data_IF_651618270602
#
_entry.id   IF_651618270602
#
_cell.length_a   1.000
_cell.length_b   1.000
_cell.length_c   1.000
_cell.angle_alpha   90.00
_cell.angle_beta   90.00
_cell.angle_gamma   90.00
#
_symmetry.space_group_name_H-M   'P 1'
#
loop_
_entity.id
_entity.type
_entity.pdbx_description
1 polymer ?
#
# COMPACT_ATOMS: atom_id res chain seq x y z
N UNK A 1 27.89 -4.82 -1.85
CA UNK A 1 27.01 -4.83 -0.70
C UNK A 1 25.95 -5.61 -1.28
N UNK A 2 25.78 -6.76 -0.59
CA UNK A 2 25.05 -7.38 -0.97
C UNK A 2 23.51 -7.25 -0.32
N UNK A 3 22.54 -6.82 -1.12
CA UNK A 3 21.72 -6.11 -0.70
C UNK A 3 20.33 -7.73 -0.46
N UNK A 4 20.12 -7.52 0.70
CA UNK A 4 19.34 -8.36 1.46
C UNK A 4 17.83 -8.01 1.07
N UNK A 5 17.38 -9.45 0.78
CA UNK A 5 15.76 -9.41 0.37
C UNK A 5 14.72 -9.08 1.37
N UNK A 6 14.31 -7.66 1.20
CA UNK A 6 13.52 -7.46 1.75
C UNK A 6 12.11 -8.36 2.64
N UNK A 7 12.16 -9.39 2.05
CA UNK A 7 11.28 -10.13 2.69
C UNK A 7 12.18 -11.46 3.64
N UNK A 8 13.23 -11.42 3.81
CA UNK A 8 13.96 -12.26 4.54
C UNK A 8 13.83 -12.55 6.01
N UNK A 9 13.51 -11.22 6.65
CA UNK A 9 13.26 -11.28 8.25
C UNK A 9 12.03 -10.51 8.34
N UNK A 10 11.46 -9.57 7.56
CA UNK A 10 10.42 -9.09 7.76
C UNK A 10 8.52 -9.72 7.71
N UNK A 11 7.99 -9.20 8.37
CA UNK A 11 6.59 -9.27 8.08
C UNK A 11 5.76 -8.60 6.84
N UNK A 12 5.27 -9.82 5.90
CA UNK A 12 4.92 -9.56 4.80
C UNK A 12 3.59 -10.01 4.75
N UNK A 13 2.65 -9.23 3.50
CA UNK A 13 1.52 -9.93 3.44
C UNK A 13 1.31 -9.77 1.84
N UNK A 14 0.10 -11.06 1.36
CA UNK A 14 -0.06 -10.63 0.00
C UNK A 14 -1.26 -10.22 -0.42
N UNK A 15 -1.34 -9.47 -1.42
CA UNK A 15 -2.52 -9.19 -1.86
C UNK A 15 -2.64 -8.88 -3.33
N UNK A 16 -4.02 -8.61 -4.32
CA UNK A 16 -4.09 -8.34 -5.80
C UNK A 16 -4.49 -7.18 -5.90
N UNK A 17 -3.77 -6.01 -5.83
CA UNK A 17 -4.35 -4.54 -6.38
C UNK A 17 -3.57 -3.70 -7.54
N UNK A 18 -3.83 -2.83 -7.94
CA UNK A 18 -3.39 -1.96 -8.95
C UNK A 18 -2.07 -1.51 -8.29
N UNK A 19 -0.97 -1.92 -9.12
CA UNK A 19 0.44 -1.33 -8.78
C UNK A 19 1.26 -1.24 -10.27
N UNK A 20 1.90 0.02 -10.31
CA UNK A 20 2.40 0.74 -11.19
C UNK A 20 3.95 0.64 -10.91
N UNK A 21 4.35 0.35 -11.82
CA UNK A 21 6.17 0.33 -11.79
C UNK A 21 6.80 1.15 -12.63
N UNK A 22 7.53 2.19 -12.87
CA UNK A 22 8.18 2.98 -13.58
C UNK A 22 10.34 3.57 -12.92
N UNK A 23 10.41 3.06 -14.10
CA UNK A 23 11.92 3.41 -14.35
C UNK A 23 12.19 5.38 -13.86
N UNK A 24 12.94 5.46 -13.06
CA UNK A 24 13.79 6.77 -12.61
C UNK A 24 15.27 6.77 -13.82
N UNK A 25 15.55 7.67 -14.27
CA UNK A 25 16.91 8.21 -15.10
C UNK A 25 17.85 8.20 -14.00
N UNK A 26 17.58 8.17 -12.90
CA UNK A 26 18.14 8.26 -11.41
C UNK A 26 18.22 8.27 -10.05
N UNK A 27 19.21 9.03 -9.06
CA UNK A 27 18.61 8.84 -7.57
C UNK A 27 17.57 10.18 -7.90
N UNK A 28 16.24 9.76 -7.05
CA UNK A 28 15.54 11.05 -6.28
C UNK A 28 16.01 12.03 -5.83
N UNK A 29 15.37 13.16 -6.43
CA UNK A 29 15.85 14.34 -5.35
C UNK A 29 15.21 14.40 -3.87
N UNK A 30 16.34 14.44 -3.02
CA UNK A 30 15.75 15.04 -1.66
C UNK A 30 14.13 15.53 -1.80
N UNK A 31 13.81 16.39 -2.34
CA UNK A 31 12.45 17.10 -2.53
C UNK A 31 11.60 16.27 -3.08
N UNK A 32 11.73 15.53 -4.16
CA UNK A 32 10.92 14.27 -4.38
C UNK A 32 10.71 13.00 -3.28
N UNK A 33 11.55 12.91 -2.63
CA UNK A 33 11.79 12.28 -1.82
C UNK A 33 10.72 12.22 -0.50
N UNK A 34 10.86 13.72 0.38
CA UNK A 34 10.06 14.42 1.18
C UNK A 34 8.41 14.41 0.62
N UNK A 35 8.47 14.57 -0.40
CA UNK A 35 6.75 14.92 -1.48
C UNK A 35 6.26 13.34 -1.27
N UNK A 36 6.90 12.42 -1.50
CA UNK A 36 6.72 11.05 -1.26
C UNK A 36 6.46 10.94 0.02
N UNK A 37 7.38 10.77 0.87
CA UNK A 37 6.83 10.80 2.28
C UNK A 37 5.38 11.51 2.99
N UNK A 38 5.36 12.90 2.79
CA UNK A 38 4.19 13.47 3.10
C UNK A 38 3.26 12.77 2.56
N UNK A 39 2.92 12.89 1.38
CA UNK A 39 2.26 12.47 0.45
C UNK A 39 1.47 10.77 0.83
N UNK A 40 2.51 9.89 0.96
CA UNK A 40 2.23 8.45 2.03
C UNK A 40 1.70 8.32 3.19
N UNK A 41 2.62 9.41 4.53
CA UNK A 41 2.15 9.95 5.74
C UNK A 41 0.86 10.06 5.63
N UNK A 42 -0.18 11.29 4.67
CA UNK A 42 -1.33 11.52 5.15
C UNK A 42 -2.40 10.68 4.16
N UNK A 43 -1.86 9.57 3.74
CA UNK A 43 -2.89 8.68 2.94
C UNK A 43 -3.18 7.58 4.37
N UNK A 44 -1.80 7.22 4.58
CA UNK A 44 -1.72 5.78 5.57
C UNK A 44 -2.04 6.10 7.08
N UNK A 45 -2.37 8.07 6.72
CA UNK A 45 -2.82 8.09 8.58
C UNK A 45 -4.60 8.16 8.34
N UNK A 46 -5.08 8.49 6.81
CA UNK A 46 -6.24 8.26 6.49
C UNK A 46 -7.34 6.93 6.97
N UNK A 47 -5.66 5.83 6.14
CA UNK A 47 -6.52 4.38 6.17
C UNK A 47 -6.41 3.96 8.16
N UNK A 48 -5.63 4.71 8.32
CA UNK A 48 -5.49 4.12 9.89
C UNK A 48 -6.82 4.66 11.09
N UNK A 49 -7.95 6.11 10.81
CA UNK A 49 -8.31 6.62 11.68
C UNK A 49 -9.75 5.92 10.69
N UNK A 50 -10.07 5.56 9.59
CA UNK A 50 -11.12 4.54 9.30
C UNK A 50 -11.67 3.50 10.26
N UNK A 51 -10.58 3.00 10.99
CA UNK A 51 -10.51 1.88 11.98
C UNK A 51 -11.09 2.45 13.04
N UNK A 52 -10.98 3.89 13.60
CA UNK A 52 -11.37 3.98 15.12
C UNK A 52 -12.84 3.12 15.59
N UNK A 53 -12.74 2.51 16.35
CA UNK A 53 -14.19 1.80 16.65
C UNK A 53 -15.41 2.62 16.87
N UNK A 54 -16.55 2.32 16.52
CA UNK A 54 -17.57 2.58 16.90
C UNK A 54 -17.86 2.45 18.43
N UNK A 55 -17.54 3.18 18.94
CA UNK A 55 -17.74 3.28 21.04
C UNK A 55 -19.37 3.25 20.49
N UNK A 56 -20.06 2.76 21.44
CA UNK A 56 -21.43 2.79 21.44
C UNK A 56 -21.73 3.89 21.94
N UNK A 57 -22.50 4.97 21.45
CA UNK A 57 -22.87 6.23 22.14
C UNK A 57 -23.76 6.07 23.20
N UNK A 58 -23.49 7.16 24.16
CA UNK A 58 -24.47 7.50 25.31
C UNK A 58 -25.45 7.58 24.55
N UNK A 59 -27.01 7.28 25.67
CA UNK A 59 -28.34 7.72 25.08
C UNK A 59 -28.19 9.57 24.63
N UNK A 60 -27.69 10.27 25.44
CA UNK A 60 -27.58 12.00 25.52
C UNK A 60 -27.08 12.51 24.32
N UNK A 61 -26.12 11.56 23.53
CA UNK A 61 -25.77 11.45 22.41
C UNK A 61 -25.90 11.54 20.80
N UNK A 62 -27.38 10.65 20.82
CA UNK A 62 -28.17 9.89 19.99
C UNK A 62 -27.99 10.99 18.80
N UNK A 63 -28.74 12.32 19.03
CA UNK A 63 -28.88 13.31 18.12
C UNK A 63 -27.79 14.16 17.27
N UNK A 64 -26.48 14.03 18.41
CA UNK A 64 -25.54 14.53 17.48
C UNK A 64 -24.69 13.27 17.12
N UNK A 65 -24.86 12.19 16.66
CA UNK A 65 -24.19 10.88 16.32
C UNK A 65 -24.98 10.91 14.89
N UNK A 66 -26.64 11.02 15.14
CA UNK A 66 -27.43 10.91 13.83
C UNK A 66 -26.91 11.86 12.41
N UNK A 67 -26.34 13.51 13.17
CA UNK A 67 -25.92 14.26 12.74
C UNK A 67 -24.49 14.28 11.96
N UNK A 68 -23.69 13.88 12.67
CA UNK A 68 -22.61 13.17 12.36
C UNK A 68 -22.20 12.27 11.07
N UNK A 69 -23.14 11.25 11.32
CA UNK A 69 -23.63 10.28 10.25
C UNK A 69 -23.86 10.68 8.96
N UNK A 70 -24.56 11.57 9.19
CA UNK A 70 -25.42 12.41 8.09
C UNK A 70 -24.34 13.13 7.12
N UNK A 71 -23.71 14.05 7.92
CA UNK A 71 -22.39 14.25 7.57
C UNK A 71 -21.34 12.96 6.61
N UNK A 72 -20.97 12.37 7.44
CA UNK A 72 -20.59 11.19 6.89
C UNK A 72 -20.53 10.93 5.55
N UNK A 73 -22.20 10.40 5.19
CA UNK A 73 -22.98 10.39 3.77
C UNK A 73 -22.82 11.11 3.20
N UNK A 74 -22.61 12.27 3.15
CA UNK A 74 -22.40 13.18 2.58
C UNK A 74 -21.12 13.28 1.98
N UNK A 75 -19.50 13.49 3.06
CA UNK A 75 -18.58 13.25 3.05
C UNK A 75 -17.89 12.62 2.04
N UNK A 76 -18.54 11.08 2.32
CA UNK A 76 -18.33 9.58 1.23
C UNK A 76 -19.01 10.20 0.04
N UNK A 77 -20.13 10.08 -0.34
CA UNK A 77 -20.58 10.55 -1.27
C UNK A 77 -19.46 11.94 -2.78
N UNK A 78 -19.33 12.73 -1.82
CA UNK A 78 -18.70 13.95 -2.27
C UNK A 78 -17.12 13.19 -2.79
N UNK A 79 -16.14 12.57 -1.99
CA UNK A 79 -15.60 11.48 -2.01
C UNK A 79 -15.57 10.47 -2.89
N UNK A 80 -16.41 10.17 -3.16
CA UNK A 80 -17.16 8.73 -4.44
C UNK A 80 -17.16 9.96 -5.82
N UNK A 81 -18.03 10.69 -5.95
CA UNK A 81 -17.76 11.68 -7.12
C UNK A 81 -16.39 11.95 -7.52
N UNK A 82 -15.67 12.95 -6.53
CA UNK A 82 -14.56 13.60 -6.51
C UNK A 82 -13.25 12.40 -7.63
N UNK A 83 -13.63 10.94 -6.53
CA UNK A 83 -12.65 9.90 -7.44
C UNK A 83 -13.23 9.07 -8.52
N UNK A 84 -14.32 9.19 -8.91
CA UNK A 84 -14.93 9.01 -10.31
C UNK A 84 -14.05 9.98 -11.31
N UNK A 85 -14.38 11.23 -10.94
CA UNK A 85 -13.77 12.71 -11.49
C UNK A 85 -12.19 12.34 -11.37
N UNK A 86 -11.64 12.34 -10.94
CA UNK A 86 -10.34 12.06 -10.97
C UNK A 86 -9.67 10.71 -12.07
N UNK A 87 -10.58 9.49 -11.52
CA UNK A 87 -10.45 8.42 -12.50
C UNK A 87 -10.85 8.30 -14.31
N UNK A 88 -10.83 9.34 -14.22
CA UNK A 88 -11.35 10.01 -15.99
C UNK A 88 -9.61 10.55 -16.18
N UNK A 89 -9.12 10.96 -15.40
CA UNK A 89 -7.53 11.82 -15.88
C UNK A 89 -6.79 10.77 -15.84
N UNK A 90 -6.57 9.55 -14.73
CA UNK A 90 -5.52 9.07 -13.62
C UNK A 90 -5.53 7.64 -14.10
N UNK A 91 -4.80 7.32 -15.02
CA UNK A 91 -4.61 5.60 -15.58
C UNK A 91 -4.52 4.49 -14.40
N UNK A 92 -5.48 4.28 -13.76
CA UNK A 92 -5.09 3.01 -12.79
C UNK A 92 -4.64 1.71 -13.70
N UNK A 93 -3.73 1.40 -13.26
CA UNK A 93 -3.10 -0.36 -13.93
C UNK A 93 -4.40 -1.20 -13.48
N UNK A 94 -3.78 -2.45 -14.13
CA UNK A 94 -4.72 -3.80 -13.88
C UNK A 94 -4.26 -4.14 -12.27
N UNK A 95 -5.03 -4.51 -12.03
CA UNK A 95 -4.62 -5.34 -10.04
C UNK A 95 -3.73 -6.25 -10.50
N UNK A 96 -2.78 -7.00 -10.03
CA UNK A 96 -1.85 -7.59 -9.96
C UNK A 96 -1.06 -8.24 -8.77
N UNK A 97 -0.93 -9.47 -8.44
CA UNK A 97 -0.20 -9.88 -7.40
C UNK A 97 0.94 -9.57 -6.67
N UNK A 98 0.77 -8.92 -5.01
CA UNK A 98 2.03 -9.00 -4.98
C UNK A 98 2.22 -8.93 -3.64
N UNK A 99 3.99 -8.49 -3.24
CA UNK A 99 3.90 -8.88 -2.02
C UNK A 99 4.48 -7.72 -1.02
N UNK A 100 3.96 -7.23 -0.11
CA UNK A 100 4.65 -5.78 0.47
C UNK A 100 5.04 -6.15 2.25
N UNK A 101 6.34 -5.32 2.42
CA UNK A 101 6.67 -5.46 3.23
C UNK A 101 6.92 -4.00 4.05
N UNK A 102 7.49 -3.58 4.66
CA UNK A 102 7.67 -2.01 5.32
C UNK A 102 9.08 -1.62 4.48
N UNK A 103 9.66 -2.58 3.89
CA UNK A 103 11.16 -2.63 3.36
C UNK A 103 10.96 -2.24 1.95
N UNK A 104 9.92 -3.04 1.26
CA UNK A 104 10.25 -3.16 -0.02
C UNK A 104 8.48 -4.31 -0.33
N UNK A 105 8.60 -4.54 -1.87
CA UNK A 105 7.27 -4.92 -2.45
C UNK A 105 8.12 -5.65 -3.66
N UNK A 106 7.45 -6.90 -3.68
CA UNK A 106 7.66 -8.04 -4.98
C UNK A 106 6.77 -8.43 -5.48
N UNK A 107 6.53 -7.51 -6.76
CA UNK A 107 5.57 -8.18 -7.92
C UNK A 107 5.37 -8.79 -9.19
N UNK A 108 4.36 -8.88 -10.19
CA UNK A 108 4.86 -9.54 -11.18
C UNK A 108 5.10 -8.71 -12.15
N UNK A 109 6.20 -8.90 -12.71
CA UNK A 109 6.62 -7.55 -13.81
C UNK A 109 6.18 -8.12 -15.33
N UNK A 110 5.38 -7.45 -15.85
CA UNK A 110 5.12 -7.41 -16.99
C UNK A 110 6.36 -6.53 -17.89
N UNK A 111 7.01 -6.67 -18.52
CA UNK A 111 8.02 -5.87 -19.16
C UNK A 111 7.24 -4.81 -20.30
N UNK A 112 7.34 -4.07 -19.86
CA UNK A 112 7.06 -2.59 -20.90
C UNK A 112 9.03 -1.96 -21.05
N UNK A 113 9.42 -2.02 -20.15
CA UNK A 113 10.98 -1.47 -19.29
C UNK A 113 11.78 -2.50 -19.00
N UNK A 114 13.06 -2.76 -19.76
CA UNK A 114 14.10 -3.62 -19.19
C UNK A 114 14.64 -2.89 -17.84
N UNK A 115 14.37 -3.37 -16.45
CA UNK A 115 14.92 -2.94 -15.88
C UNK A 115 16.09 -3.84 -14.97
N UNK A 116 17.20 -3.22 -14.50
CA UNK A 116 18.27 -4.35 -14.09
C UNK A 116 18.07 -4.10 -12.25
N UNK A 117 19.24 -5.23 -11.87
CA UNK A 117 19.23 -4.88 -10.88
C UNK A 117 20.08 -3.10 -10.39
N UNK A 118 20.07 -3.16 -9.06
CA UNK A 118 20.33 -1.55 -8.53
C UNK A 118 20.03 -0.34 -9.43
N UNK A 119 18.92 -0.71 -10.19
CA UNK A 119 18.28 0.59 -11.11
C UNK A 119 16.94 1.11 -9.93
N UNK A 120 16.97 2.36 -10.31
CA UNK A 120 16.29 3.54 -9.35
C UNK A 120 14.76 3.00 -10.26
N UNK A 121 13.96 2.74 -9.13
CA UNK A 121 12.44 2.67 -10.19
C UNK A 121 11.37 3.65 -8.78
N UNK A 122 10.20 4.48 -9.70
CA UNK A 122 9.28 4.33 -8.75
C UNK A 122 8.25 3.56 -8.35
N UNK A 123 7.67 3.16 -7.49
CA UNK A 123 6.73 2.28 -7.53
C UNK A 123 5.73 3.02 -6.38
N UNK A 124 4.29 2.80 -7.14
CA UNK A 124 2.73 3.06 -7.08
C UNK A 124 2.07 2.46 -6.85
N UNK A 125 1.64 2.01 -5.43
CA UNK A 125 0.67 0.81 -5.00
C UNK A 125 -0.71 1.59 -4.77
N UNK A 126 -1.93 1.43 -5.08
CA UNK A 126 -3.28 1.80 -5.08
C UNK A 126 -3.64 1.03 -4.08
N UNK A 127 -3.72 1.13 -2.64
CA UNK A 127 -4.44 0.74 -1.91
C UNK A 127 -5.99 0.57 -1.56
N UNK A 128 -6.51 1.51 -2.05
CA UNK A 128 -8.26 1.93 -2.18
C UNK A 128 -8.75 1.78 -3.29
N UNK A 129 -9.64 1.20 -3.76
CA UNK A 129 -10.47 1.26 -4.99
C UNK A 129 -11.12 2.48 -5.23
N UNK A 130 -11.47 2.96 -4.10
CA UNK A 130 -12.13 4.22 -4.05
C UNK A 130 -11.33 6.02 -4.05
N UNK A 131 -10.08 5.38 -3.86
CA UNK A 131 -9.12 6.57 -3.72
C UNK A 131 -8.39 6.61 -4.79
N UNK A 132 -8.00 7.41 -5.75
CA UNK A 132 -7.46 7.22 -7.01
C UNK A 132 -6.23 7.68 -6.74
N UNK A 133 -5.18 7.58 -5.77
CA UNK A 133 -4.29 8.11 -5.23
C UNK A 133 -3.33 6.70 -4.64
N UNK A 134 -2.37 6.70 -4.83
CA UNK A 134 -1.32 5.69 -4.84
C UNK A 134 -0.44 6.26 -3.81
N UNK A 135 0.12 5.09 -2.53
CA UNK A 135 1.66 5.39 -2.40
C UNK A 135 2.71 5.09 -3.17
N UNK A 136 3.40 5.99 -2.90
CA UNK A 136 4.51 6.70 -4.14
C UNK A 136 6.00 6.39 -3.36
N UNK A 137 6.67 5.63 -3.54
CA UNK A 137 8.27 4.95 -3.07
C UNK A 137 9.13 5.00 -4.51
N UNK A 138 10.27 5.89 -3.94
CA UNK A 138 11.61 5.47 -4.59
C UNK A 138 11.84 4.14 -3.75
N UNK A 139 12.38 3.29 -4.88
CA UNK A 139 13.01 1.94 -4.68
C UNK A 139 14.21 1.84 -5.69
N UNK A 140 14.85 0.44 -5.02
CA UNK A 140 15.91 0.05 -5.71
C UNK A 140 15.62 -1.51 -6.52
N UNK A 141 15.79 -1.78 -7.43
CA UNK A 141 15.82 -3.38 -7.86
C UNK A 141 16.56 -3.74 -7.40
N UNK A 142 16.17 -5.05 -6.29
CA UNK A 142 16.56 -6.08 -5.93
C UNK A 142 17.30 -7.55 -6.86
N UNK A 143 18.41 -8.17 -7.00
CA UNK A 143 18.39 -9.09 -7.81
C UNK A 143 17.33 -10.02 -6.98
N UNK A 144 16.29 -10.56 -8.25
CA UNK A 144 15.15 -11.52 -8.03
C UNK A 144 15.65 -12.65 -7.56
N UNK A 145 16.68 -13.73 -7.13
CA UNK A 145 17.18 -15.00 -6.56
C UNK A 145 16.85 -15.39 -5.35
N UNK A 146 15.34 -14.76 -4.78
CA UNK A 146 15.15 -15.42 -3.59
C UNK A 146 14.25 -16.49 -3.74
N UNK A 147 14.26 -17.64 -2.57
CA UNK A 147 13.66 -18.58 -2.54
C UNK A 147 11.92 -18.22 -2.44
N UNK A 148 11.40 -17.25 -2.07
CA UNK A 148 10.67 -16.81 -1.56
C UNK A 148 9.37 -16.18 -2.74
N UNK A 149 9.94 -15.55 -3.24
CA UNK A 149 9.20 -14.76 -4.55
C UNK A 149 8.72 -15.78 -5.91
N UNK A 150 7.93 -15.64 -6.88
CA UNK A 150 8.20 -16.18 -8.13
C UNK A 150 9.30 -15.96 -8.92
N UNK A 151 9.98 -16.43 -9.77
CA UNK A 151 11.34 -16.57 -11.00
C UNK A 151 10.66 -14.79 -12.02
N UNK A 152 9.61 -14.65 -12.03
CA UNK A 152 9.09 -13.90 -12.99
C UNK A 152 8.34 -12.42 -12.19
N UNK A 153 8.89 -12.71 -10.85
CA UNK A 153 8.64 -11.47 -10.10
C UNK A 153 9.73 -10.44 -9.94
N UNK A 154 9.21 -9.15 -9.67
CA UNK A 154 10.52 -7.95 -9.46
C UNK A 154 10.69 -7.83 -8.28
N UNK A 155 11.46 -7.93 -7.65
CA UNK A 155 11.71 -7.54 -6.03
C UNK A 155 12.03 -6.13 -5.96
N UNK A 156 12.05 -4.97 -5.06
CA UNK A 156 12.42 -4.05 -4.89
C UNK A 156 12.58 -3.54 -3.49
N UNK A 157 13.47 -3.00 -3.25
CA UNK A 157 13.64 -2.50 -1.90
C UNK A 157 12.96 -0.63 -2.16
N UNK A 158 12.77 -0.27 -0.95
CA UNK A 158 12.18 1.06 -0.40
C UNK A 158 13.24 1.75 -0.41
N UNK A 159 13.63 3.12 -0.16
CA UNK A 159 14.81 3.68 -0.41
C UNK A 159 14.63 4.99 0.49
N UNK A 160 15.31 5.42 0.99
CA UNK A 160 15.20 6.49 2.06
C UNK A 160 14.23 7.06 2.59
N UNK A 161 12.91 6.07 2.77
CA UNK A 161 11.40 6.03 3.73
C UNK A 161 11.81 7.18 5.06
N UNK A 162 10.88 7.74 5.40
CA UNK A 162 11.06 8.25 6.92
C UNK A 162 10.44 7.43 7.61
N UNK A 163 10.65 7.75 8.83
CA UNK A 163 10.56 6.43 10.23
C UNK A 163 9.04 6.96 10.53
N UNK A 164 7.94 7.55 9.88
CA UNK A 164 6.58 8.27 10.50
C UNK A 164 5.88 6.77 9.43
N UNK A 165 6.56 7.30 7.72
CA UNK A 165 6.23 6.11 7.06
C UNK A 165 6.24 5.06 7.26
N UNK A 166 7.67 4.38 7.31
CA UNK A 166 7.99 2.87 8.25
C UNK A 166 7.03 2.66 8.71
N UNK A 167 6.91 3.21 10.04
CA UNK A 167 6.31 2.98 11.02
C UNK A 167 4.27 2.48 11.23
N UNK A 168 3.93 3.45 9.56
CA UNK A 168 2.45 2.92 9.69
C UNK A 168 2.79 2.22 8.28
N UNK A 169 3.42 1.94 7.49
CA UNK A 169 3.56 0.52 6.89
C UNK A 169 3.79 -0.87 7.66
N UNK A 170 4.42 -0.99 8.62
CA UNK A 170 4.48 -1.77 8.98
C UNK A 170 2.85 -1.93 10.24
N UNK A 171 2.49 -1.27 10.69
CA UNK A 171 0.93 -1.56 10.95
C UNK A 171 0.15 -1.98 10.04
N UNK A 172 0.39 -1.70 8.82
CA UNK A 172 -0.51 -1.84 7.36
C UNK A 172 -0.19 -3.91 7.22
N UNK A 173 1.04 -3.61 7.10
CA UNK A 173 1.71 -4.77 6.97
C UNK A 173 0.80 -6.43 8.39
N UNK A 174 1.44 -5.49 9.46
CA UNK A 174 1.14 -6.49 10.44
C UNK A 174 -0.72 -6.57 10.87
N UNK A 175 -1.26 -5.71 10.08
CA UNK A 175 -3.07 -5.78 10.41
C UNK A 175 -3.38 -7.20 9.04
N UNK A 176 -2.94 -6.48 7.88
CA UNK A 176 -3.34 -8.04 6.96
C UNK A 176 -2.90 -8.46 6.78
N UNK A 177 -1.75 -9.33 7.83
CA UNK A 177 -1.06 -10.43 7.84
C UNK A 177 -1.62 -11.13 9.43
N UNK A 178 -2.00 -10.26 10.05
CA UNK A 178 -3.09 -11.09 10.82
C UNK A 178 -4.28 -11.46 10.60
N UNK A 179 -4.80 -10.68 9.22
CA UNK A 179 -6.39 -11.00 8.68
C UNK A 179 -6.15 -12.14 7.82
N UNK A 180 -5.34 -12.34 7.30
CA UNK A 180 -5.01 -13.62 6.38
C UNK A 180 -4.24 -14.81 7.27
N UNK A 181 -4.10 -14.71 8.51
CA UNK A 181 -3.93 -15.93 9.13
C UNK A 181 -5.20 -16.07 9.93
N UNK A 182 -6.06 -15.48 10.35
CA UNK A 182 -6.97 -15.75 11.14
C UNK A 182 -8.25 -16.34 9.63
N UNK A 183 -8.21 -15.81 8.55
CA UNK A 183 -8.79 -16.38 7.37
C UNK A 183 -8.47 -17.91 7.25
N UNK A 184 -7.41 -18.29 7.47
CA UNK A 184 -6.38 -19.58 6.71
C UNK A 184 -6.81 -20.57 7.73
N UNK A 185 -7.22 -19.82 9.47
CA UNK A 185 -7.33 -20.97 10.38
C UNK A 185 -8.76 -21.19 10.37
N UNK A 186 -9.94 -20.17 10.02
CA UNK A 186 -11.00 -20.52 10.15
C UNK A 186 -11.51 -21.14 8.69
N UNK A 187 -11.07 -21.18 7.84
CA UNK A 187 -10.87 -22.41 6.44
C UNK A 187 -10.46 -23.78 6.85
N UNK A 188 -9.41 -23.59 7.93
CA UNK A 188 -9.33 -24.92 7.91
C UNK A 188 -9.89 -25.75 8.97
N UNK A 189 -10.97 -24.76 9.96
CA UNK A 189 -11.71 -25.54 11.08
C UNK A 189 -12.91 -25.88 10.23
N UNK A 190 -13.13 -25.26 9.04
CA UNK A 190 -14.68 -25.57 8.33
C UNK A 190 -14.45 -26.76 7.26
N UNK A 191 -13.19 -27.28 6.69
CA UNK A 191 -12.84 -28.61 6.37
C UNK A 191 -12.56 -29.78 7.22
N UNK A 192 -12.30 -29.47 8.07
CA UNK A 192 -12.41 -30.75 9.42
C UNK A 192 -13.36 -31.22 9.79
#
# INVERSE_FOLDING_TARGET
MSQTCPFSDQLSYQDTLPLACSRLEGEPSFSDLMRFDERNASLLKTLASDEQVRREPEPSLEALMQEIDRLDQKLNLMTELLADLVRREVVVPEPQPFRLSSAGVSFEYCEAESVNEGDWVKVSLFLLANVPRPLEFAARVVASNSDFVPNDWLTVSFEQVNEVVESALDRLVFKHHRREVAMRRANREEND
#
